data_IF_199293997414
#
_entry.id   IF_199293997414
#
_cell.length_a   1.000
_cell.length_b   1.000
_cell.length_c   1.000
_cell.angle_alpha   90.00
_cell.angle_beta   90.00
_cell.angle_gamma   90.00
#
_symmetry.space_group_name_H-M   'P 1'
#
loop_
_entity.id
_entity.type
_entity.pdbx_description
1 polymer ?
#
# COMPACT_ATOMS: atom_id res chain seq x y z
N UNK A 1 -1.92 -83.33 -3.00
CA UNK A 1 -1.27 -82.68 -4.22
C UNK A 1 -1.76 -80.72 -4.47
N UNK A 2 -0.28 -79.98 -4.08
CA UNK A 2 -0.33 -78.72 -3.40
C UNK A 2 -0.42 -78.07 -4.85
N UNK A 3 -1.25 -76.98 -4.66
CA UNK A 3 -1.39 -75.85 -6.29
C UNK A 3 -1.65 -74.58 -4.92
N UNK A 4 -0.43 -73.94 -5.34
CA UNK A 4 0.21 -72.72 -5.24
C UNK A 4 -1.10 -71.58 -5.70
N UNK A 5 -1.25 -71.11 -4.59
CA UNK A 5 -2.32 -69.63 -4.79
C UNK A 5 -0.96 -68.67 -4.86
N UNK A 6 -1.04 -67.85 -6.39
CA UNK A 6 -0.15 -66.64 -6.67
C UNK A 6 -0.86 -65.48 -5.82
N UNK A 7 -0.70 -64.63 -4.74
CA UNK A 7 -0.43 -63.40 -4.65
C UNK A 7 -0.21 -62.36 -5.43
N UNK A 8 -0.34 -61.96 -5.93
CA UNK A 8 -0.01 -60.51 -7.11
C UNK A 8 0.07 -59.62 -6.22
N UNK A 9 1.05 -59.02 -5.93
CA UNK A 9 1.34 -57.87 -5.15
C UNK A 9 0.82 -56.04 -5.81
N UNK A 10 -0.34 -55.60 -6.08
CA UNK A 10 -0.36 -54.60 -6.73
C UNK A 10 0.00 -53.52 -5.24
N UNK A 11 1.32 -52.83 -6.29
CA UNK A 11 1.76 -52.08 -5.65
C UNK A 11 1.46 -50.40 -6.17
N UNK A 12 0.94 -49.98 -5.48
CA UNK A 12 -0.08 -48.85 -5.43
C UNK A 12 1.12 -47.84 -5.00
N UNK A 13 1.37 -47.16 -5.97
CA UNK A 13 2.08 -46.16 -5.91
C UNK A 13 1.23 -44.86 -5.35
N UNK A 14 0.90 -44.18 -3.86
CA UNK A 14 0.65 -43.24 -4.29
C UNK A 14 1.63 -42.24 -4.53
N UNK A 15 1.27 -41.19 -5.47
CA UNK A 15 1.64 -40.57 -6.00
C UNK A 15 0.90 -39.04 -5.13
N UNK A 16 1.60 -38.64 -4.37
CA UNK A 16 1.21 -37.49 -3.92
C UNK A 16 2.33 -36.35 -4.35
N UNK A 17 1.16 -35.96 -5.19
CA UNK A 17 1.61 -34.76 -6.15
C UNK A 17 1.55 -33.44 -5.36
N UNK A 18 2.27 -32.63 -4.70
CA UNK A 18 2.38 -31.70 -4.25
C UNK A 18 2.06 -30.40 -5.16
N UNK A 19 1.29 -30.33 -5.93
CA UNK A 19 1.09 -29.25 -7.00
C UNK A 19 1.63 -27.91 -6.20
N UNK A 20 2.98 -27.64 -6.06
CA UNK A 20 3.34 -26.10 -5.85
C UNK A 20 2.64 -25.33 -6.68
N UNK A 21 2.02 -24.81 -6.80
CA UNK A 21 0.93 -23.25 -7.38
C UNK A 21 1.36 -22.28 -6.61
N UNK A 22 1.37 -21.20 -7.36
CA UNK A 22 1.26 -19.74 -7.31
C UNK A 22 0.62 -19.51 -5.80
N UNK A 23 1.02 -18.75 -4.75
CA UNK A 23 0.30 -18.63 -3.56
C UNK A 23 -0.77 -17.47 -4.02
N UNK A 24 -2.03 -17.04 -4.27
CA UNK A 24 -2.83 -16.22 -4.39
C UNK A 24 -3.38 -15.29 -3.06
N UNK A 25 -1.84 -15.26 -1.70
CA UNK A 25 -2.54 -15.12 -0.53
C UNK A 25 -2.16 -13.38 0.12
N UNK A 26 -1.73 -12.92 -0.70
CA UNK A 26 -1.77 -11.15 -0.25
C UNK A 26 -2.58 -10.54 0.32
N UNK A 27 -2.93 -9.57 0.74
CA UNK A 27 -3.92 -8.50 1.43
C UNK A 27 -3.64 -7.94 2.03
N UNK A 28 -3.88 -6.69 1.52
CA UNK A 28 -3.56 -5.11 1.59
C UNK A 28 -3.18 -4.56 3.36
N UNK A 29 -2.58 -4.02 3.77
CA UNK A 29 -2.01 -3.89 4.98
C UNK A 29 -2.55 -2.66 5.14
N UNK A 30 -3.78 -2.68 6.29
CA UNK A 30 -4.19 -1.49 7.12
C UNK A 30 -3.32 -0.96 8.38
N UNK A 31 -2.95 0.25 8.51
CA UNK A 31 -2.33 1.34 9.62
C UNK A 31 -3.27 2.70 9.78
N UNK A 32 -3.94 2.54 11.00
CA UNK A 32 -4.48 3.87 11.69
C UNK A 32 -3.02 4.87 12.04
N UNK A 33 -2.94 6.03 11.68
CA UNK A 33 -2.12 7.40 12.25
C UNK A 33 -3.10 8.65 12.72
N UNK A 34 -2.62 9.10 14.03
CA UNK A 34 -2.88 10.31 14.15
C UNK A 34 -1.26 11.28 14.46
N UNK A 35 -1.42 12.50 14.02
CA UNK A 35 -0.71 13.42 14.50
C UNK A 35 -1.01 14.73 14.90
N UNK A 36 -0.57 15.62 15.65
CA UNK A 36 0.80 15.33 16.31
C UNK A 36 0.31 14.37 17.27
N UNK A 37 0.69 14.23 18.84
CA UNK A 37 0.38 13.29 19.96
C UNK A 37 -0.83 14.04 20.77
N UNK A 38 -1.66 13.45 21.55
CA UNK A 38 -2.52 13.97 22.68
C UNK A 38 -1.52 15.20 23.61
N UNK A 39 -2.17 15.89 24.19
CA UNK A 39 -1.23 16.71 24.78
C UNK A 39 0.27 17.62 25.02
N UNK A 40 0.89 17.19 23.43
CA UNK A 40 2.01 17.34 23.38
C UNK A 40 2.21 19.10 22.34
N UNK A 41 2.74 19.97 23.11
CA UNK A 41 3.04 21.13 22.45
C UNK A 41 3.55 21.13 21.34
N UNK A 42 2.86 21.67 20.34
CA UNK A 42 3.37 21.43 18.99
C UNK A 42 3.39 22.68 18.71
N UNK A 43 3.96 23.26 17.56
CA UNK A 43 4.82 24.24 16.41
C UNK A 43 3.98 23.87 15.23
N UNK A 44 3.21 24.63 14.35
CA UNK A 44 3.20 24.43 12.83
C UNK A 44 3.25 26.28 12.53
N UNK A 45 3.59 26.11 11.17
CA UNK A 45 3.43 27.17 9.87
C UNK A 45 2.01 27.56 9.32
N UNK A 46 1.97 28.42 8.52
CA UNK A 46 0.59 29.08 7.75
C UNK A 46 0.99 27.31 6.59
N UNK A 47 0.05 27.13 6.29
CA UNK A 47 0.00 25.81 5.54
C UNK A 47 0.38 24.36 6.32
N UNK A 48 0.30 24.36 7.15
CA UNK A 48 0.71 22.91 7.94
C UNK A 48 -0.40 22.58 8.48
N UNK A 49 -0.26 20.92 8.92
CA UNK A 49 -1.53 20.48 9.29
C UNK A 49 -1.11 20.51 11.10
N UNK A 50 -2.45 21.11 11.06
CA UNK A 50 -2.69 20.85 12.81
C UNK A 50 -2.85 19.28 13.19
N UNK A 51 -3.95 18.89 12.87
CA UNK A 51 -3.96 17.83 13.05
C UNK A 51 -4.20 16.75 11.71
N UNK A 52 -3.40 15.77 11.89
CA UNK A 52 -3.54 14.65 10.70
C UNK A 52 -3.80 13.53 10.70
N UNK A 53 -5.20 12.72 10.96
CA UNK A 53 -5.20 11.39 11.37
C UNK A 53 -6.14 10.33 10.07
N UNK A 54 -5.98 9.41 10.54
CA UNK A 54 -6.37 8.38 9.19
C UNK A 54 -6.45 7.39 9.16
N UNK A 55 -6.64 6.55 8.16
CA UNK A 55 -6.45 4.79 8.06
C UNK A 55 -5.78 4.60 6.64
N UNK A 56 -4.44 4.45 6.61
CA UNK A 56 -3.72 4.18 5.37
C UNK A 56 -3.72 2.61 5.14
N UNK A 57 -3.95 2.35 3.81
CA UNK A 57 -3.99 0.86 3.06
C UNK A 57 -3.12 1.02 2.43
N UNK A 58 -1.91 0.40 2.78
CA UNK A 58 -1.05 -0.29 1.65
C UNK A 58 -0.59 -1.33 0.70
N UNK A 59 -0.45 -2.08 0.29
CA UNK A 59 0.11 -3.02 -0.44
C UNK A 59 1.66 -3.11 -1.18
N UNK A 60 2.04 -4.10 -1.37
CA UNK A 60 3.38 -4.89 -1.73
C UNK A 60 3.60 -4.58 -3.28
N UNK A 61 4.54 -3.88 -4.23
CA UNK A 61 3.96 -3.48 -5.42
C UNK A 61 5.73 -3.89 -6.02
N UNK A 62 6.04 -4.99 -6.85
CA UNK A 62 7.21 -4.98 -7.82
C UNK A 62 7.42 -3.77 -8.31
N UNK A 63 8.30 -3.24 -8.62
CA UNK A 63 8.68 -1.82 -9.62
C UNK A 63 9.42 -2.26 -10.42
N UNK A 64 9.35 -2.45 -11.41
CA UNK A 64 10.35 -2.53 -12.59
C UNK A 64 10.62 -1.31 -12.96
N UNK A 65 11.72 -0.79 -12.78
CA UNK A 65 11.95 0.76 -12.85
C UNK A 65 12.42 0.48 -14.59
N UNK A 66 12.67 -0.37 -16.15
CA UNK A 66 12.55 -0.16 -17.21
C UNK A 66 11.82 -1.61 -17.82
N UNK A 67 11.72 -1.23 -18.79
CA UNK A 67 11.20 -2.26 -20.01
C UNK A 67 12.00 -3.34 -20.12
N UNK A 68 12.21 -4.93 -20.02
CA UNK A 68 13.22 -5.53 -20.13
C UNK A 68 12.49 -5.97 -21.67
N UNK A 69 13.27 -6.54 -22.10
CA UNK A 69 13.52 -6.83 -24.27
C UNK A 69 14.00 -8.27 -23.87
N UNK A 70 13.39 -9.55 -23.80
CA UNK A 70 13.84 -10.75 -23.09
C UNK A 70 13.35 -11.77 -24.45
N UNK A 71 14.12 -12.54 -24.17
CA UNK A 71 14.12 -13.64 -25.64
C UNK A 71 12.51 -14.85 -25.23
N UNK A 72 12.44 -14.33 -24.50
CA UNK A 72 11.33 -15.42 -23.79
C UNK A 72 9.80 -14.74 -23.26
N UNK A 73 10.41 -13.69 -22.66
CA UNK A 73 9.00 -12.60 -22.11
C UNK A 73 9.69 -11.32 -22.24
N UNK A 74 8.85 -10.06 -22.42
CA UNK A 74 8.98 -9.09 -22.76
C UNK A 74 8.20 -8.20 -21.30
N UNK A 75 8.83 -7.48 -20.44
CA UNK A 75 8.56 -6.86 -19.19
C UNK A 75 8.38 -5.31 -19.05
N UNK A 76 7.31 -5.32 -19.61
CA UNK A 76 7.41 -3.44 -19.32
C UNK A 76 7.98 -2.88 -18.33
N UNK A 77 7.77 -1.77 -18.24
CA UNK A 77 8.20 -0.85 -17.28
C UNK A 77 7.01 -0.73 -16.07
N UNK A 78 6.46 -0.74 -15.25
CA UNK A 78 5.61 -0.87 -14.11
C UNK A 78 5.71 -0.73 -12.60
N UNK A 79 4.30 -0.66 -12.26
CA UNK A 79 4.43 -1.21 -10.67
C UNK A 79 3.66 -2.22 -11.03
N UNK A 80 3.54 -4.01 -10.26
CA UNK A 80 3.19 -5.02 -10.30
C UNK A 80 2.90 -5.62 -8.53
N UNK A 81 1.32 -5.50 -8.70
CA UNK A 81 0.54 -5.95 -7.42
C UNK A 81 1.25 -6.91 -6.68
N UNK A 82 1.25 -7.36 -5.73
CA UNK A 82 1.58 -8.27 -5.12
C UNK A 82 0.48 -9.56 -4.87
N UNK A 83 0.38 -10.64 -5.51
CA UNK A 83 -0.65 -11.69 -5.33
C UNK A 83 -0.19 -12.88 -4.07
N UNK A 84 0.89 -13.18 -4.03
CA UNK A 84 1.16 -13.83 -2.57
C UNK A 84 2.67 -14.16 -2.35
N UNK A 85 2.96 -15.25 -1.12
CA UNK A 85 3.94 -15.51 -0.92
C UNK A 85 3.95 -16.56 -0.16
N UNK A 86 5.26 -17.43 -0.45
CA UNK A 86 5.21 -18.47 0.00
C UNK A 86 5.77 -18.80 1.34
N UNK A 87 5.48 -20.12 1.90
CA UNK A 87 6.29 -20.08 3.48
C UNK A 87 7.60 -19.78 3.50
N UNK A 88 8.54 -20.62 2.19
CA UNK A 88 9.53 -19.84 1.85
C UNK A 88 10.25 -18.44 2.12
N UNK A 89 9.07 -17.30 2.04
CA UNK A 89 9.88 -16.46 2.01
C UNK A 89 9.10 -15.60 0.35
N UNK A 90 9.30 -16.39 -0.54
CA UNK A 90 9.64 -16.08 -2.18
C UNK A 90 8.32 -15.32 -2.20
N UNK A 91 8.17 -13.98 -2.77
CA UNK A 91 7.38 -13.40 -3.19
C UNK A 91 6.92 -13.33 -4.47
N UNK A 92 5.28 -13.06 -4.82
CA UNK A 92 4.71 -13.66 -6.47
C UNK A 92 4.50 -12.25 -6.59
N UNK A 93 3.95 -11.27 -7.94
CA UNK A 93 3.16 -10.36 -8.32
C UNK A 93 2.80 -10.88 -9.28
N UNK A 94 1.90 -9.95 -9.93
CA UNK A 94 1.35 -9.76 -11.07
C UNK A 94 2.19 -10.04 -12.64
N UNK A 95 1.29 -10.14 -13.51
CA UNK A 95 2.21 -10.11 -14.98
C UNK A 95 1.41 -9.25 -15.46
N UNK A 96 0.39 -8.45 -15.06
CA UNK A 96 -0.10 -7.11 -15.12
C UNK A 96 -0.12 -5.97 -14.68
N UNK A 97 0.64 -4.82 -14.71
CA UNK A 97 1.14 -3.24 -14.09
C UNK A 97 -0.63 -2.57 -13.44
N UNK A 98 -0.39 -2.25 -12.46
CA UNK A 98 -1.29 -0.99 -12.02
C UNK A 98 -0.76 0.55 -13.27
N UNK A 99 0.23 0.68 -13.79
CA UNK A 99 0.45 1.98 -13.91
C UNK A 99 1.23 1.92 -15.79
N UNK A 100 0.49 0.71 -16.93
CA UNK A 100 0.16 0.32 -18.17
C UNK A 100 1.17 -0.66 -18.51
N UNK A 101 2.07 -1.03 -17.54
CA UNK A 101 3.36 -2.36 -18.30
C UNK A 101 2.60 -3.70 -18.02
N UNK A 102 2.83 -4.67 -18.70
CA UNK A 102 2.85 -5.49 -18.67
C UNK A 102 3.79 -6.87 -19.59
N UNK A 103 3.76 -8.07 -18.90
CA UNK A 103 4.61 -9.42 -19.66
C UNK A 103 3.78 -9.99 -20.59
N UNK A 104 4.96 -9.54 -21.92
CA UNK A 104 4.48 -10.29 -23.23
C UNK A 104 5.03 -11.12 -23.48
N UNK A 105 4.36 -12.73 -24.00
CA UNK A 105 5.36 -13.88 -24.07
C UNK A 105 5.40 -13.77 -25.43
N UNK A 106 6.65 -14.28 -25.97
CA UNK A 106 7.32 -14.58 -27.15
C UNK A 106 6.89 -15.88 -27.62
N UNK A 107 7.08 -16.21 -28.87
CA UNK A 107 6.02 -17.38 -29.71
C UNK A 107 7.06 -18.26 -29.07
N UNK A 108 5.78 -19.99 -28.71
CA UNK A 108 6.38 -20.83 -28.59
C UNK A 108 6.60 -20.90 -26.89
N UNK A 109 6.34 -19.54 -26.30
CA UNK A 109 6.34 -19.72 -24.72
C UNK A 109 4.88 -19.83 -24.36
N UNK A 110 5.12 -20.43 -22.95
CA UNK A 110 4.11 -20.28 -22.08
C UNK A 110 3.46 -18.88 -22.00
N UNK A 111 2.22 -19.03 -21.68
CA UNK A 111 1.51 -17.85 -21.17
C UNK A 111 2.28 -17.02 -19.57
N UNK A 112 2.73 -16.22 -19.18
CA UNK A 112 3.36 -15.57 -17.97
C UNK A 112 1.34 -15.33 -17.17
N UNK A 113 2.06 -15.58 -15.54
CA UNK A 113 1.20 -15.84 -14.79
C UNK A 113 1.67 -15.05 -13.59
N UNK A 114 2.98 -14.70 -13.42
CA UNK A 114 3.63 -14.05 -12.05
C UNK A 114 5.22 -13.70 -12.30
N UNK A 115 5.53 -12.61 -11.67
CA UNK A 115 6.69 -12.42 -11.68
C UNK A 115 7.11 -12.35 -10.20
N UNK A 116 8.52 -12.83 -10.23
CA UNK A 116 9.37 -12.91 -8.77
C UNK A 116 10.60 -12.56 -8.41
N UNK A 117 11.09 -11.55 -7.84
CA UNK A 117 12.50 -10.99 -7.32
C UNK A 117 13.04 -12.51 -7.20
N UNK A 118 14.28 -12.47 -7.25
CA UNK A 118 15.79 -13.55 -7.19
C UNK A 118 16.75 -12.42 -7.26
N UNK A 119 17.54 -12.69 -5.96
CA UNK A 119 18.72 -11.99 -5.64
C UNK A 119 19.83 -12.69 -6.75
N UNK A 120 19.84 -13.88 -7.25
CA UNK A 120 20.60 -14.50 -7.78
C UNK A 120 20.31 -14.31 -9.44
N UNK A 121 19.25 -14.54 -10.02
CA UNK A 121 18.32 -15.07 -10.90
C UNK A 121 18.07 -13.15 -11.52
N UNK A 122 17.80 -12.38 -10.65
CA UNK A 122 17.16 -11.67 -11.14
C UNK A 122 15.77 -10.88 -11.24
N UNK A 123 14.99 -11.62 -12.00
CA UNK A 123 13.58 -10.94 -12.05
C UNK A 123 13.07 -12.19 -13.15
N UNK A 124 12.66 -13.24 -12.22
CA UNK A 124 11.92 -14.32 -12.71
C UNK A 124 10.11 -14.12 -13.68
N UNK A 125 10.04 -14.99 -14.87
CA UNK A 125 8.86 -14.85 -14.83
C UNK A 125 8.08 -16.30 -14.81
N UNK A 126 7.38 -16.54 -14.07
CA UNK A 126 6.43 -17.80 -13.98
C UNK A 126 5.31 -18.27 -14.52
N UNK A 127 5.01 -19.59 -15.26
CA UNK A 127 3.70 -19.66 -16.00
C UNK A 127 2.98 -21.02 -14.82
N UNK A 128 1.82 -20.81 -15.40
CA UNK A 128 1.14 -22.15 -14.56
C UNK A 128 1.17 -23.23 -14.52
N UNK A 129 2.13 -23.48 -15.48
CA UNK A 129 3.09 -24.85 -14.91
C UNK A 129 4.55 -24.48 -14.32
N UNK A 130 5.47 -23.93 -14.89
CA UNK A 130 6.69 -23.53 -14.18
C UNK A 130 6.79 -22.73 -13.36
N UNK A 131 7.49 -22.45 -12.16
CA UNK A 131 7.57 -21.79 -11.65
C UNK A 131 9.60 -21.54 -12.04
N UNK A 132 9.35 -20.12 -12.10
CA UNK A 132 11.03 -19.73 -12.40
C UNK A 132 11.42 -19.91 -13.88
N UNK A 133 10.41 -20.24 -14.84
CA UNK A 133 10.41 -20.49 -16.02
C UNK A 133 11.21 -19.55 -17.04
N UNK A 134 11.77 -18.51 -16.78
CA UNK A 134 12.65 -17.84 -17.68
C UNK A 134 13.12 -16.54 -16.43
N UNK A 135 14.02 -16.69 -16.39
CA UNK A 135 15.27 -15.29 -15.27
C UNK A 135 15.60 -14.43 -15.86
N UNK A 136 15.65 -12.68 -16.01
CA UNK A 136 16.34 -12.23 -16.19
C UNK A 136 17.38 -11.16 -15.43
N UNK A 137 18.70 -11.71 -15.17
CA UNK A 137 19.48 -11.10 -14.21
C UNK A 137 19.37 -9.79 -13.99
N UNK A 138 19.32 -9.03 -15.35
CA UNK A 138 20.08 -7.30 -15.36
C UNK A 138 18.61 -6.44 -15.38
N UNK A 139 17.27 -7.19 -14.54
CA UNK A 139 16.36 -6.50 -14.35
C UNK A 139 16.31 -5.12 -12.82
N UNK A 140 15.89 -4.47 -13.53
CA UNK A 140 16.26 -3.36 -12.43
C UNK A 140 14.70 -3.18 -11.69
N UNK A 141 14.52 -3.99 -10.72
CA UNK A 141 13.09 -4.32 -9.56
C UNK A 141 13.43 -3.81 -8.72
N UNK A 142 12.22 -3.67 -7.39
CA UNK A 142 12.39 -3.40 -6.01
C UNK A 142 11.05 -3.35 -5.69
N UNK A 143 10.96 -3.87 -4.51
CA UNK A 143 9.44 -4.41 -3.81
C UNK A 143 9.45 -2.87 -2.81
N UNK A 144 8.40 -2.33 -3.10
CA UNK A 144 7.87 -1.33 -2.52
C UNK A 144 6.54 -1.35 -1.78
N UNK A 145 6.38 -0.73 -0.68
CA UNK A 145 5.11 -0.37 -0.38
C UNK A 145 4.24 1.06 -0.87
N UNK A 146 3.11 0.87 -1.05
CA UNK A 146 2.62 1.95 -1.96
C UNK A 146 0.99 1.90 -1.28
N UNK A 147 0.71 2.77 -1.10
CA UNK A 147 -0.52 3.49 -0.34
C UNK A 147 -1.48 3.15 -1.73
N UNK A 148 -2.81 2.49 -1.40
CA UNK A 148 -3.52 1.93 -2.36
C UNK A 148 -4.87 2.90 -2.41
N UNK A 149 -5.50 2.89 -3.67
CA UNK A 149 -7.16 3.46 -3.09
C UNK A 149 -8.31 2.49 -2.40
N UNK A 150 -8.63 2.54 -1.61
CA UNK A 150 -9.46 1.57 -0.85
C UNK A 150 -10.56 2.47 -0.09
N UNK A 151 -11.78 2.11 -0.08
CA UNK A 151 -13.04 2.26 0.90
C UNK A 151 -12.95 2.17 2.22
N UNK A 152 -11.75 1.59 2.42
CA UNK A 152 -11.31 1.71 3.98
C UNK A 152 -10.87 2.71 4.34
N UNK A 153 -9.82 3.31 3.37
CA UNK A 153 -8.71 4.58 3.63
C UNK A 153 -9.52 5.81 3.63
N UNK A 154 -9.01 6.61 4.73
CA UNK A 154 -9.44 8.25 5.04
C UNK A 154 -8.45 8.92 5.59
N UNK A 155 -8.58 9.81 5.41
CA UNK A 155 -7.71 11.14 6.16
C UNK A 155 -8.79 12.20 6.22
N UNK A 156 -8.74 12.44 7.86
CA UNK A 156 -8.72 14.07 8.30
C UNK A 156 -7.95 15.09 8.97
N UNK A 157 -7.69 16.02 8.44
CA UNK A 157 -6.78 17.22 9.27
C UNK A 157 -7.69 18.46 9.27
N UNK A 158 -6.90 19.31 9.97
CA UNK A 158 -7.07 20.36 10.41
C UNK A 158 -5.76 21.37 10.16
N UNK A 159 -5.66 22.03 9.26
CA UNK A 159 -4.39 23.08 8.85
C UNK A 159 -4.92 24.54 9.40
N UNK A 160 -3.38 24.95 9.89
CA UNK A 160 -3.06 26.30 9.99
C UNK A 160 -3.51 27.57 8.79
N UNK A 161 -4.28 28.46 8.54
CA UNK A 161 -4.16 29.45 7.75
C UNK A 161 -3.68 30.54 8.16
N UNK A 162 -3.04 31.02 8.81
CA UNK A 162 -2.92 32.30 9.95
C UNK A 162 -3.76 32.72 10.71
N UNK A 163 -3.35 34.27 11.20
CA UNK A 163 -4.43 34.89 12.40
C UNK A 163 -4.19 36.17 11.53
N UNK A 164 -5.14 36.90 12.27
CA UNK A 164 -5.55 38.30 11.62
C UNK A 164 -5.87 38.70 13.01
N UNK A 165 -4.97 39.72 14.04
CA UNK A 165 -5.74 40.12 14.82
C UNK A 165 -5.20 39.58 16.08
N UNK A 166 -6.64 38.77 16.42
CA UNK A 166 -7.52 38.03 18.04
C UNK A 166 -8.06 36.76 16.95
N UNK A 167 -7.91 36.80 15.66
CA UNK A 167 -8.74 35.95 14.86
C UNK A 167 -7.54 34.47 14.72
N UNK A 168 -7.98 33.73 14.48
CA UNK A 168 -7.64 32.51 13.55
C UNK A 168 -8.30 31.62 12.73
N UNK A 169 -7.59 31.64 11.75
CA UNK A 169 -8.42 30.62 10.39
C UNK A 169 -7.68 29.25 10.91
N UNK A 170 -8.89 28.49 10.57
CA UNK A 170 -7.75 27.12 10.39
C UNK A 170 -8.64 26.23 9.01
N UNK A 171 -8.84 25.91 8.15
CA UNK A 171 -9.11 24.51 7.18
C UNK A 171 -9.80 23.47 7.70
N UNK A 172 -10.76 22.58 7.36
CA UNK A 172 -10.78 21.49 7.50
C UNK A 172 -10.63 20.57 6.32
N UNK A 173 -10.15 19.50 5.98
CA UNK A 173 -9.83 18.82 5.20
C UNK A 173 -10.32 17.34 5.63
N UNK A 174 -11.24 16.73 4.31
CA UNK A 174 -11.54 15.04 4.68
C UNK A 174 -11.25 14.73 3.22
N UNK A 175 -10.93 13.36 3.21
CA UNK A 175 -10.55 12.50 2.14
C UNK A 175 -11.28 11.24 2.70
N UNK A 176 -11.67 10.62 1.68
CA UNK A 176 -12.06 8.95 2.01
C UNK A 176 -11.97 8.23 0.24
N UNK A 177 -11.30 7.24 -0.03
CA UNK A 177 -10.95 6.41 -0.36
C UNK A 177 -12.09 5.46 -0.93
N UNK A 178 -11.47 5.39 -2.54
CA UNK A 178 -12.74 4.75 -3.14
C UNK A 178 -13.62 5.96 -4.72
N UNK A 179 -12.57 5.99 -5.30
CA UNK A 179 -13.37 6.96 -6.20
C UNK A 179 -13.20 8.76 -6.21
N UNK A 180 -12.83 9.24 -6.58
CA UNK A 180 -12.79 10.46 -7.15
C UNK A 180 -13.74 11.56 -6.46
N UNK A 181 -14.09 11.95 -5.38
CA UNK A 181 -15.16 12.71 -4.57
C UNK A 181 -13.79 13.73 -4.35
N UNK A 182 -14.22 14.84 -4.38
CA UNK A 182 -13.49 15.69 -4.03
C UNK A 182 -13.65 16.03 -2.61
N UNK A 183 -12.34 15.87 -2.21
CA UNK A 183 -12.07 16.48 -0.79
C UNK A 183 -13.33 17.62 -0.23
N UNK A 184 -13.71 17.31 0.92
CA UNK A 184 -14.55 18.27 1.98
C UNK A 184 -13.64 19.09 2.40
N UNK A 185 -13.66 20.56 1.83
CA UNK A 185 -13.02 21.70 2.87
C UNK A 185 -13.92 22.59 3.56
N UNK A 186 -13.42 23.22 4.20
CA UNK A 186 -14.30 24.01 5.44
C UNK A 186 -13.12 24.88 5.65
N UNK A 187 -13.64 26.04 5.95
CA UNK A 187 -12.94 27.54 6.28
C UNK A 187 -13.74 27.68 7.45
N UNK A 188 -12.90 28.06 9.04
CA UNK A 188 -13.85 28.48 9.74
C UNK A 188 -12.28 29.17 10.60
N UNK A 189 -13.20 30.70 11.18
CA UNK A 189 -12.38 31.58 11.49
C UNK A 189 -12.86 31.38 13.30
N UNK A 190 -11.82 31.81 14.02
CA UNK A 190 -11.98 31.58 15.64
C UNK A 190 -11.48 33.05 16.76
N UNK A 191 -12.20 33.58 17.09
CA UNK A 191 -11.95 34.91 17.94
C UNK A 191 -11.55 34.26 19.23
N UNK A 192 -10.40 34.79 19.18
CA UNK A 192 -9.05 33.65 20.48
C UNK A 192 -9.61 34.96 21.90
N UNK A 193 -9.92 36.40 21.41
CA UNK A 193 -10.50 36.56 23.18
C UNK A 193 -11.47 36.27 23.72
N UNK A 194 -12.29 35.47 22.96
CA UNK A 194 -13.61 34.59 23.44
C UNK A 194 -12.87 33.07 24.54
N UNK A 195 -12.06 32.72 23.50
CA UNK A 195 -11.63 31.50 24.12
C UNK A 195 -9.98 30.81 23.60
N UNK A 196 -9.22 30.13 24.06
CA UNK A 196 -8.08 30.13 23.48
C UNK A 196 -8.50 28.33 23.37
N UNK A 197 -9.55 27.99 23.03
CA UNK A 197 -10.32 26.82 22.57
C UNK A 197 -10.34 26.64 21.15
N UNK A 198 -9.92 25.64 20.40
CA UNK A 198 -10.55 26.03 19.15
C UNK A 198 -11.31 24.57 19.02
N UNK A 199 -12.37 24.45 18.86
CA UNK A 199 -13.43 23.19 18.61
C UNK A 199 -14.14 22.84 16.92
N UNK A 200 -14.10 21.78 16.55
CA UNK A 200 -14.28 21.53 15.07
C UNK A 200 -14.49 20.10 15.10
N UNK A 201 -15.64 19.75 14.57
CA UNK A 201 -15.95 18.08 14.38
C UNK A 201 -15.73 17.34 15.57
N UNK A 202 -15.49 17.78 16.86
CA UNK A 202 -15.41 16.87 17.80
C UNK A 202 -13.71 16.90 18.05
N UNK A 203 -12.52 17.42 17.95
CA UNK A 203 -11.38 17.89 17.60
C UNK A 203 -11.49 18.99 18.31
N UNK A 204 -10.34 19.01 19.47
CA UNK A 204 -10.55 19.74 20.37
C UNK A 204 -9.23 20.30 20.60
N UNK A 205 -8.55 21.17 20.82
CA UNK A 205 -7.45 22.30 20.15
C UNK A 205 -6.96 23.04 21.38
N UNK A 206 -6.28 23.47 22.37
CA UNK A 206 -5.75 24.46 23.31
C UNK A 206 -4.68 24.90 22.64
N UNK A 207 -5.10 26.33 22.45
CA UNK A 207 -4.13 27.52 21.61
C UNK A 207 -3.43 27.99 22.78
N UNK A 208 -1.71 27.88 22.70
CA UNK A 208 -0.54 28.56 23.68
C UNK A 208 -0.60 29.98 22.96
N UNK A 209 0.07 29.87 21.73
CA UNK A 209 0.59 31.02 20.95
C UNK A 209 0.09 31.12 20.19
N UNK A 210 0.15 32.16 19.04
CA UNK A 210 -0.01 32.46 18.13
C UNK A 210 0.50 33.76 17.20
N UNK A 211 1.06 33.86 16.24
CA UNK A 211 0.98 34.93 15.48
C UNK A 211 1.28 35.10 14.10
N UNK A 212 1.41 35.98 13.43
CA UNK A 212 0.77 36.25 11.59
C UNK A 212 1.27 34.76 10.74
N UNK A 213 2.07 33.84 11.45
CA UNK A 213 3.05 32.88 10.18
C UNK A 213 2.95 31.58 11.31
N UNK A 214 2.66 31.15 12.65
CA UNK A 214 2.53 30.62 12.92
C UNK A 214 1.49 30.12 14.56
N UNK A 215 1.64 28.91 15.40
CA UNK A 215 0.64 28.75 15.87
C UNK A 215 1.70 27.26 16.66
N UNK A 216 1.43 27.80 18.05
CA UNK A 216 1.86 26.62 18.91
C UNK A 216 0.66 26.30 20.13
N UNK A 217 0.15 24.93 20.00
CA UNK A 217 -0.95 24.27 20.71
C UNK A 217 -1.09 22.99 21.14
N UNK A 218 -1.15 22.59 22.10
CA UNK A 218 -1.99 20.80 22.20
C UNK A 218 -3.25 20.41 21.71
N UNK A 219 -3.11 19.64 20.95
CA UNK A 219 -4.35 18.24 21.18
C UNK A 219 -4.79 17.72 22.32
N UNK A 220 -5.83 18.29 22.63
CA UNK A 220 -6.76 17.82 23.46
C UNK A 220 -7.69 16.44 23.38
N UNK A 221 -8.26 16.84 22.07
CA UNK A 221 -9.11 15.67 21.35
C UNK A 221 -9.16 15.90 20.31
N UNK A 222 -9.09 14.24 19.71
CA UNK A 222 -9.64 13.91 18.23
C UNK A 222 -10.46 14.41 17.86
N UNK A 223 -10.69 14.03 15.96
CA UNK A 223 -11.99 14.12 15.57
C UNK A 223 -12.96 12.82 16.08
N UNK A 224 -13.95 12.85 15.71
CA UNK A 224 -15.58 12.14 16.13
C UNK A 224 -15.40 11.22 15.26
#
# INVERSE_FOLDING_TARGET
MNTKIYLTLIFGTLMAGCSSSIPLNSYPTTEEFTLPQLETVTQVYVGDYMIDEGVKVTDDYLVVKQTIDGVAYDIGKGDYKHLGTEKSGKMYFSHFSTNGGYVIQGPLFDPPFALSPDEKKGLCVSTIFVKDATCYKEAQSEILKKSIDSPSAFQRTLIYNGSVGKKINISYREFSGGNARQAFTNNVEYDMSKSNTINYKGAEIEVIDYDNSSITYKVKKYFR
#
